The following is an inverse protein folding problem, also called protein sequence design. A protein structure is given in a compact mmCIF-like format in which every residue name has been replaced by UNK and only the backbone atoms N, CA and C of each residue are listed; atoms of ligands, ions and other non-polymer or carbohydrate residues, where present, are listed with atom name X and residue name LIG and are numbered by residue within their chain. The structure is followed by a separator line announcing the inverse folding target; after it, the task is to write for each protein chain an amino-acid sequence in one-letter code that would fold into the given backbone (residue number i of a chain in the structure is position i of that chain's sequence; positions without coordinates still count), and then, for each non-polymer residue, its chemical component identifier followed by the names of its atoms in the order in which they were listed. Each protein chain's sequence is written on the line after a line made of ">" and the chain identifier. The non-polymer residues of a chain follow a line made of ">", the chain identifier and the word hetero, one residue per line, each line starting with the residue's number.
data_IF_571154186835
#
_entry.id   IF_571154186835
#
_cell.length_a   1.000
_cell.length_b   1.000
_cell.length_c   1.000
_cell.angle_alpha   90.00
_cell.angle_beta   90.00
_cell.angle_gamma   90.00
#
_symmetry.space_group_name_H-M   'P 1'
#
loop_
_entity.id
_entity.type
_entity.pdbx_description
1 polymer ?
#
# COMPACT_ATOMS: atom_id res chain seq x y z
N UNK A 1 -1.59 27.95 3.67
CA UNK A 1 -2.30 27.63 3.69
C UNK A 1 -2.11 26.02 3.80
N UNK A 2 -1.48 25.57 2.79
CA UNK A 2 -0.88 24.15 2.69
C UNK A 2 0.24 23.56 3.67
N UNK A 3 1.06 24.26 4.01
CA UNK A 3 1.79 24.16 5.26
C UNK A 3 1.15 23.72 6.56
N UNK A 4 0.42 24.65 6.70
CA UNK A 4 -0.33 24.85 8.14
C UNK A 4 -1.02 23.29 8.22
N UNK A 5 -1.45 22.70 7.49
CA UNK A 5 -2.62 21.49 6.86
C UNK A 5 -1.09 20.36 7.30
N UNK A 6 -0.26 20.38 6.73
CA UNK A 6 1.00 19.29 6.54
C UNK A 6 1.79 19.37 8.25
N UNK A 7 1.82 20.93 8.77
CA UNK A 7 2.27 21.03 9.78
C UNK A 7 1.37 19.72 10.87
N UNK A 8 -0.33 20.35 10.59
CA UNK A 8 -0.98 19.90 11.82
C UNK A 8 -1.11 18.12 11.34
N UNK A 9 -0.68 17.44 10.10
CA UNK A 9 -0.84 15.87 10.20
C UNK A 9 0.53 15.49 11.04
N UNK A 10 1.66 16.35 10.68
CA UNK A 10 3.20 15.46 11.21
C UNK A 10 2.89 15.52 13.01
N UNK A 11 1.89 16.61 13.80
CA UNK A 11 1.46 16.86 15.02
C UNK A 11 0.67 15.47 15.13
N UNK A 12 0.34 15.50 15.10
CA UNK A 12 -0.97 14.40 14.84
C UNK A 12 0.02 13.06 15.24
N UNK A 13 0.28 12.70 13.64
CA UNK A 13 1.08 11.42 13.89
C UNK A 13 1.96 11.51 15.16
N UNK A 14 2.98 12.88 15.27
CA UNK A 14 4.09 12.53 16.66
C UNK A 14 3.34 12.55 18.03
N UNK A 15 1.74 12.02 18.02
CA UNK A 15 1.20 11.86 19.36
C UNK A 15 1.16 10.43 19.56
N UNK A 16 1.49 9.81 18.57
CA UNK A 16 1.30 8.01 18.38
C UNK A 16 2.90 7.58 17.96
N UNK A 17 3.79 8.43 17.17
CA UNK A 17 4.64 7.90 16.64
C UNK A 17 6.09 9.08 16.96
N UNK A 18 6.80 8.50 18.02
CA UNK A 18 7.61 9.44 18.89
C UNK A 18 9.58 9.29 17.90
N UNK A 19 10.06 9.93 17.57
CA UNK A 19 11.51 9.78 17.02
C UNK A 19 11.32 9.49 15.47
N UNK A 20 10.23 9.40 14.63
CA UNK A 20 10.14 9.33 13.13
C UNK A 20 9.98 10.57 12.12
N UNK A 21 10.38 11.53 12.88
CA UNK A 21 9.92 12.95 11.83
C UNK A 21 10.51 12.75 10.68
N UNK A 22 11.56 12.24 10.04
CA UNK A 22 12.24 12.04 8.99
C UNK A 22 11.80 11.09 8.25
N UNK A 23 10.96 9.98 8.73
CA UNK A 23 10.42 9.05 7.36
C UNK A 23 8.62 9.50 7.46
N UNK A 24 8.27 10.70 7.92
CA UNK A 24 6.75 10.91 8.18
C UNK A 24 7.00 12.08 7.00
N UNK A 25 7.98 13.23 7.08
CA UNK A 25 8.39 14.12 6.66
C UNK A 25 8.81 13.46 4.77
N UNK A 26 9.16 12.13 4.67
CA UNK A 26 10.13 11.20 3.10
C UNK A 26 8.50 10.76 3.10
N UNK A 27 7.08 10.31 3.92
CA UNK A 27 6.32 9.66 3.16
C UNK A 27 5.21 10.70 3.18
N UNK A 28 5.09 12.10 3.30
CA UNK A 28 4.58 12.75 2.54
C UNK A 28 4.72 13.46 1.46
N UNK A 29 6.08 13.47 1.38
CA UNK A 29 6.39 13.99 -0.10
C UNK A 29 6.19 12.84 -1.32
N UNK A 30 6.38 11.52 -0.83
CA UNK A 30 5.95 10.73 -1.48
C UNK A 30 4.66 10.34 -2.07
N UNK A 31 3.43 10.59 -0.96
CA UNK A 31 2.32 10.82 -1.13
C UNK A 31 2.01 11.64 -2.59
N UNK A 32 2.33 13.12 -1.69
CA UNK A 32 2.11 14.16 -2.55
C UNK A 32 2.62 14.49 -4.33
N UNK A 33 3.36 13.57 -4.40
CA UNK A 33 4.48 13.63 -5.71
C UNK A 33 4.03 12.40 -6.82
N UNK A 34 2.64 11.63 -6.00
CA UNK A 34 2.51 10.25 -6.78
C UNK A 34 3.74 9.05 -6.94
N UNK A 35 4.61 9.27 -5.89
CA UNK A 35 5.47 8.14 -5.53
C UNK A 35 5.74 7.82 -4.60
N UNK A 36 6.85 6.22 -5.00
CA UNK A 36 6.86 5.12 -3.97
C UNK A 36 8.28 5.53 -2.70
N UNK A 37 8.62 5.02 -1.59
CA UNK A 37 9.35 4.80 -0.94
C UNK A 37 9.82 3.77 -0.39
N UNK A 38 11.39 3.24 -0.45
CA UNK A 38 12.11 2.75 0.01
C UNK A 38 12.78 3.30 1.24
N UNK A 39 12.18 2.25 2.24
CA UNK A 39 12.53 2.12 3.67
C UNK A 39 13.43 1.09 3.88
N UNK A 40 15.10 1.49 4.24
CA UNK A 40 15.43 0.47 4.35
C UNK A 40 16.36 1.02 6.43
N UNK A 41 16.46 0.05 6.64
CA UNK A 41 17.68 -0.32 8.53
C UNK A 41 16.05 0.62 9.21
N UNK A 42 15.12 0.47 8.77
CA UNK A 42 14.21 0.56 10.07
C UNK A 42 13.70 -0.28 10.66
N UNK A 43 12.97 -0.78 11.98
CA UNK A 43 12.66 -1.54 12.33
C UNK A 43 11.55 -1.93 12.10
N UNK A 44 11.09 -3.24 11.98
CA UNK A 44 9.69 -3.47 11.35
C UNK A 44 8.39 -3.02 11.99
N UNK A 45 8.75 -2.52 13.25
CA UNK A 45 7.31 -1.91 14.06
C UNK A 45 7.24 -0.53 13.53
N UNK A 46 8.52 0.09 13.56
CA UNK A 46 8.54 1.40 13.54
C UNK A 46 8.17 1.95 12.26
N UNK A 47 8.13 1.07 11.16
CA UNK A 47 8.04 1.19 9.85
C UNK A 47 6.01 1.02 9.93
N UNK A 48 5.42 -0.25 10.61
CA UNK A 48 4.10 -0.18 10.26
C UNK A 48 3.25 0.60 11.16
N UNK A 49 4.10 1.18 12.70
CA UNK A 49 3.23 2.34 13.21
C UNK A 49 2.69 3.27 12.70
N UNK A 50 4.12 3.82 12.12
CA UNK A 50 4.09 5.48 11.49
C UNK A 50 3.69 4.71 10.07
N UNK A 51 3.46 4.59 9.54
CA UNK A 51 2.75 4.01 8.07
C UNK A 51 1.33 3.71 8.46
N UNK A 52 0.90 3.17 9.13
CA UNK A 52 -0.42 3.00 9.65
C UNK A 52 -1.22 4.27 10.24
N UNK A 53 -0.13 4.91 11.48
CA UNK A 53 -0.94 6.30 12.15
C UNK A 53 -0.65 7.22 11.22
N UNK A 54 0.15 7.71 9.73
CA UNK A 54 -0.12 8.46 9.19
C UNK A 54 -1.27 7.99 7.95
N UNK A 55 -2.09 7.03 7.77
CA UNK A 55 -2.45 6.60 7.12
C UNK A 55 -4.06 6.93 7.88
N UNK A 56 -4.16 6.74 9.11
CA UNK A 56 -5.59 7.19 9.77
C UNK A 56 -6.05 8.77 9.77
N UNK A 57 -4.16 9.22 10.20
CA UNK A 57 -4.55 10.59 10.25
C UNK A 57 -5.29 12.04 8.90
N UNK A 58 -4.67 11.01 7.94
CA UNK A 58 -4.83 11.32 6.45
C UNK A 58 -6.29 10.54 6.14
N UNK A 59 -7.25 9.63 6.78
CA UNK A 59 -8.27 9.19 5.94
C UNK A 59 -8.00 7.96 4.87
N UNK A 60 -6.65 7.43 4.75
CA UNK A 60 -6.71 6.44 3.57
C UNK A 60 -6.63 5.37 4.16
N UNK A 61 -6.77 4.54 3.30
CA UNK A 61 -6.81 2.90 3.13
C UNK A 61 -5.94 2.39 3.66
N UNK A 62 -4.84 1.72 4.06
CA UNK A 62 -3.70 1.35 4.55
C UNK A 62 -3.73 -0.44 4.80
N UNK A 63 -2.86 -1.24 3.59
CA UNK A 63 -2.72 -2.56 4.10
C UNK A 63 -1.31 -2.81 4.37
N UNK A 64 -0.55 -3.84 4.73
CA UNK A 64 0.91 -4.35 5.12
C UNK A 64 0.45 -5.72 4.35
N UNK A 65 1.62 -6.04 3.71
CA UNK A 65 1.50 -7.14 2.68
C UNK A 65 3.02 -7.41 3.05
N UNK A 66 3.35 -8.85 3.70
CA UNK A 66 4.42 -9.57 4.14
C UNK A 66 4.85 -10.38 2.74
N UNK A 67 5.88 -9.97 1.88
CA UNK A 67 6.43 -11.13 0.92
C UNK A 67 6.71 -12.10 1.38
N UNK A 68 6.62 -13.71 0.82
CA UNK A 68 6.82 -15.29 1.04
C UNK A 68 7.44 -15.12 -0.35
N UNK A 69 8.36 -16.21 0.00
CA UNK A 69 8.66 -17.30 -1.79
C UNK A 69 7.20 -18.02 -2.11
N UNK A 70 6.03 -18.04 -1.33
CA UNK A 70 5.34 -19.12 -1.36
C UNK A 70 3.88 -17.86 -1.68
N UNK A 71 4.25 -16.72 -1.77
CA UNK A 71 3.46 -15.93 -2.77
C UNK A 71 3.14 -15.96 -4.07
N UNK A 72 1.78 -15.84 -4.19
CA UNK A 72 1.37 -15.84 -5.76
C UNK A 72 0.52 -14.51 -5.93
N UNK A 73 0.64 -14.24 -7.39
CA UNK A 73 0.34 -12.54 -7.74
C UNK A 73 -1.34 -12.40 -7.27
N UNK A 74 -1.94 -13.40 -7.27
CA UNK A 74 -3.35 -13.19 -7.26
C UNK A 74 -3.35 -13.03 -5.75
N UNK A 75 -2.88 -13.24 -4.58
CA UNK A 75 -2.43 -13.13 -3.53
C UNK A 75 -2.41 -11.38 -3.11
N UNK A 76 -1.68 -10.83 -4.06
CA UNK A 76 -1.77 -9.24 -4.02
C UNK A 76 -2.61 -8.69 -4.59
N UNK A 77 -3.11 -8.97 -6.13
CA UNK A 77 -4.04 -8.25 -6.86
C UNK A 77 -5.44 -8.64 -6.56
N UNK A 78 -5.51 -9.68 -6.58
CA UNK A 78 -6.94 -10.56 -6.23
C UNK A 78 -7.25 -11.55 -7.41
N UNK A 79 -8.75 -12.07 -7.52
CA UNK A 79 -8.60 -13.59 -7.86
C UNK A 79 -10.36 -13.50 -8.08
N UNK A 80 -10.61 -14.22 -9.30
CA UNK A 80 -12.43 -14.69 -10.06
C UNK A 80 -12.89 -15.64 -8.87
N UNK A 81 -13.76 -15.35 -8.36
CA UNK A 81 -14.33 -16.33 -7.38
C UNK A 81 -15.87 -16.89 -7.76
N UNK A 82 -16.11 -18.29 -8.05
CA UNK A 82 -17.54 -18.69 -8.60
C UNK A 82 -18.21 -18.65 -7.21
N UNK A 83 -19.26 -17.67 -7.25
CA UNK A 83 -20.42 -17.63 -6.72
C UNK A 83 -21.72 -18.52 -7.09
N UNK A 84 -22.09 -19.33 -6.36
CA UNK A 84 -23.01 -20.48 -6.45
C UNK A 84 -24.14 -20.36 -6.85
N UNK A 85 -24.42 -19.04 -5.66
CA UNK A 85 -26.06 -18.75 -6.07
C UNK A 85 -26.48 -17.67 -7.15
N UNK A 86 -25.13 -16.97 -7.20
CA UNK A 86 -25.79 -16.19 -8.39
C UNK A 86 -25.05 -16.92 -9.97
N UNK A 87 -24.42 -17.79 -9.42
CA UNK A 87 -24.29 -18.82 -10.71
C UNK A 87 -22.98 -18.17 -12.17
N UNK A 88 -22.36 -16.95 -11.03
CA UNK A 88 -21.30 -15.94 -12.07
C UNK A 88 -20.00 -16.17 -11.09
N UNK A 89 -18.85 -15.69 -11.64
CA UNK A 89 -17.83 -15.01 -11.43
C UNK A 89 -17.42 -14.14 -10.92
N UNK A 90 -17.64 -13.74 -9.59
CA UNK A 90 -17.37 -12.38 -8.87
C UNK A 90 -15.81 -12.42 -8.59
N UNK A 91 -15.54 -10.86 -8.51
CA UNK A 91 -13.76 -10.45 -8.27
C UNK A 91 -13.90 -10.43 -6.82
N UNK A 92 -12.63 -11.10 -6.42
CA UNK A 92 -11.65 -10.35 -4.81
C UNK A 92 -10.90 -10.09 -5.13
N UNK A 93 -11.00 -8.88 -4.64
CA UNK A 93 -10.20 -7.37 -4.65
C UNK A 93 -8.60 -8.09 -3.80
N UNK A 94 -7.75 -7.95 -4.06
CA UNK A 94 -6.67 -8.28 -3.36
C UNK A 94 -6.06 -6.81 -2.38
N UNK A 95 -5.16 -7.00 -1.35
CA UNK A 95 -4.48 -6.44 -0.33
C UNK A 95 -3.78 -5.08 -1.42
N UNK A 96 -3.75 -5.27 -2.64
CA UNK A 96 -3.20 -4.40 -2.86
C UNK A 96 -4.13 -3.16 -3.37
N UNK A 97 -5.65 -3.14 -3.17
CA UNK A 97 -6.71 -1.89 -3.26
C UNK A 97 -6.45 -1.50 -2.04
N UNK A 98 -5.58 -0.63 -1.80
CA UNK A 98 -5.52 0.73 -0.62
C UNK A 98 -4.80 1.53 -1.34
N UNK A 99 -4.45 2.91 -0.39
CA UNK A 99 -4.11 3.85 -0.70
C UNK A 99 -3.05 4.05 -0.30
N UNK A 100 -2.42 3.20 0.86
CA UNK A 100 -0.94 2.86 1.32
C UNK A 100 -0.85 1.23 1.44
N UNK A 101 0.27 1.23 1.04
CA UNK A 101 0.43 -0.11 1.29
C UNK A 101 1.91 -0.28 1.80
N UNK A 102 2.53 -1.06 2.80
CA UNK A 102 3.62 -1.38 3.27
C UNK A 102 4.06 -2.61 2.45
N UNK A 103 4.94 -2.89 1.85
CA UNK A 103 5.51 -4.07 1.10
C UNK A 103 6.73 -4.00 1.93
N UNK A 104 6.18 -5.28 2.86
CA UNK A 104 7.46 -6.01 3.59
C UNK A 104 8.66 -6.83 2.96
N UNK A 105 9.49 -7.16 2.87
CA UNK A 105 10.38 -8.25 2.70
C UNK A 105 10.51 -8.33 0.71
N UNK A 106 10.14 -7.73 0.20
CA UNK A 106 9.73 -7.89 -1.28
C UNK A 106 10.62 -8.72 -2.07
N UNK A 107 11.86 -8.84 -1.57
CA UNK A 107 13.10 -9.32 -2.23
C UNK A 107 12.63 -10.80 -2.02
N UNK A 108 11.68 -11.29 -1.37
CA UNK A 108 11.80 -12.94 -1.04
C UNK A 108 10.65 -13.35 -1.87
N UNK A 109 10.03 -12.53 -2.19
CA UNK A 109 8.41 -13.28 -2.95
C UNK A 109 9.44 -13.59 -4.24
N UNK A 110 8.71 -14.39 -5.33
CA UNK A 110 8.70 -14.73 -6.54
C UNK A 110 9.11 -13.63 -7.58
N UNK A 111 9.85 -13.72 -8.72
CA UNK A 111 9.87 -12.85 -9.63
C UNK A 111 8.68 -12.24 -10.31
N UNK A 112 7.12 -13.18 -10.07
CA UNK A 112 6.17 -12.94 -10.76
C UNK A 112 5.50 -12.11 -9.93
N UNK A 113 5.66 -12.13 -8.79
CA UNK A 113 5.01 -11.33 -7.68
C UNK A 113 5.84 -9.91 -7.86
N UNK A 114 6.51 -9.50 -7.89
CA UNK A 114 7.55 -8.44 -7.62
C UNK A 114 7.17 -7.72 -8.94
N UNK A 115 6.78 -8.01 -10.37
CA UNK A 115 6.61 -8.20 -11.23
C UNK A 115 5.26 -7.38 -11.60
N UNK A 116 4.11 -7.78 -10.36
CA UNK A 116 2.55 -7.82 -10.84
C UNK A 116 2.65 -6.64 -9.42
N UNK A 117 3.60 -6.06 -8.44
CA UNK A 117 3.31 -5.17 -7.97
C UNK A 117 4.30 -3.85 -8.35
N UNK A 118 5.16 -4.34 -9.34
CA UNK A 118 5.26 -3.19 -10.00
C UNK A 118 4.44 -2.42 -10.95
N UNK A 119 4.16 -3.60 -11.88
CA UNK A 119 3.35 -2.94 -13.06
C UNK A 119 2.28 -1.66 -12.30
N UNK A 120 1.32 -2.57 -10.92
CA UNK A 120 0.38 -2.08 -10.40
C UNK A 120 1.22 -0.66 -10.01
N UNK A 121 2.14 -0.44 -9.13
CA UNK A 121 3.40 0.85 -9.21
C UNK A 121 3.05 1.95 -10.37
N UNK A 122 3.60 1.15 -11.02
CA UNK A 122 3.49 2.01 -12.58
C UNK A 122 2.64 2.38 -13.25
N UNK A 123 2.15 1.67 -13.37
CA UNK A 123 0.29 1.69 -14.36
C UNK A 123 -0.90 2.16 -13.35
N UNK A 124 -0.59 2.09 -12.21
CA UNK A 124 -1.94 2.90 -11.25
C UNK A 124 -3.28 1.70 -11.91
N UNK A 125 -3.05 0.35 -12.25
CA UNK A 125 -4.16 -0.13 -12.41
C UNK A 125 -4.12 -2.18 -12.37
N UNK A 126 -4.64 -2.48 -12.17
CA UNK A 126 -4.52 -4.30 -12.46
C UNK A 126 -5.57 -4.87 -12.84
N UNK A 127 -5.03 -5.98 -13.51
CA UNK A 127 -5.85 -6.68 -14.44
C UNK A 127 -5.89 -8.00 -13.73
N UNK A 128 -7.43 -8.58 -13.28
CA UNK A 128 -7.84 -9.61 -12.67
C UNK A 128 -8.86 -10.28 -13.84
N UNK A 129 -8.40 -11.15 -14.43
CA UNK A 129 -8.92 -11.92 -15.06
C UNK A 129 -8.51 -11.34 -16.73
N UNK A 130 -9.99 -10.94 -17.25
CA UNK A 130 -10.36 -10.02 -18.34
C UNK A 130 -10.29 -8.28 -17.88
N UNK A 131 -10.76 -8.39 -16.86
CA UNK A 131 -11.01 -7.30 -16.63
C UNK A 131 -9.72 -6.18 -15.61
N UNK A 132 -9.71 -4.89 -16.55
CA UNK A 132 -8.88 -4.32 -15.74
C UNK A 132 -9.57 -3.19 -14.39
N UNK A 133 -8.43 -3.24 -13.29
CA UNK A 133 -8.73 -2.18 -12.53
C UNK A 133 -8.19 -1.16 -11.91
N UNK A 134 -9.01 0.26 -12.03
CA UNK A 134 -7.78 1.14 -11.25
C UNK A 134 -7.90 1.20 -9.99
N UNK A 135 -7.00 1.44 -9.56
CA UNK A 135 -6.18 1.74 -8.15
C UNK A 135 -6.80 2.78 -7.72
N UNK A 136 -7.27 3.08 -6.40
CA UNK A 136 -7.70 4.50 -6.01
C UNK A 136 -6.84 5.15 -5.62
N UNK A 137 -7.02 6.45 -5.86
CA UNK A 137 -5.74 7.78 -5.67
C UNK A 137 -5.83 8.32 -4.33
N UNK A 138 -5.06 8.83 -3.69
CA UNK A 138 -3.57 8.35 -3.59
C UNK A 138 -2.96 6.72 -3.59
N UNK A 139 -2.36 6.62 -4.39
CA UNK A 139 -1.64 5.15 -4.09
C UNK A 139 -0.17 5.32 -4.78
#
# INVERSE_FOLDING_TARGET
>A
MHQDKIAAVIQEVRKVVVGQDKMVNRLLIGLFTNGHILLEGVPGLAKTLTVNTLAKVLHLDFNRIQFTPDLLPSDLIGTMIYNQQTANFEVKKGPIFANLILADEVNRSPAKVQSALLEAMQEKQVTIGETTFPLDRPF
#
